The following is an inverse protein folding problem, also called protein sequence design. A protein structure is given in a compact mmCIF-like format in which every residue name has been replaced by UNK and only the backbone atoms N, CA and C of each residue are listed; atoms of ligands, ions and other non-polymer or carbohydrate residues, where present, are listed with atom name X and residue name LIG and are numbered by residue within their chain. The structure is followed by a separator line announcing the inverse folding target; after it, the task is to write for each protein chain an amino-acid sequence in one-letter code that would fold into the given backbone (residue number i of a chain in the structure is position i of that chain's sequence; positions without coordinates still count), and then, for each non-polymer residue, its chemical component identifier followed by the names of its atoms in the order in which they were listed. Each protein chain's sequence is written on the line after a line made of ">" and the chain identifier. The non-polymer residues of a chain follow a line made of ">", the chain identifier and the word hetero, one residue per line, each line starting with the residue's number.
data_IF_518195198755
#
_entry.id   IF_518195198755
#
_cell.length_a   1.000
_cell.length_b   1.000
_cell.length_c   1.000
_cell.angle_alpha   90.00
_cell.angle_beta   90.00
_cell.angle_gamma   90.00
#
_symmetry.space_group_name_H-M   'P 1'
#
loop_
_entity.id
_entity.type
_entity.pdbx_description
1 polymer ?
#
# COMPACT_ATOMS: atom_id res chain seq x y z
N UNK A 1 -23.98 -8.74 24.02
CA UNK A 1 -22.55 -9.37 23.53
C UNK A 1 -21.35 -8.41 23.79
N UNK A 2 -20.22 -9.57 23.54
CA UNK A 2 -18.71 -8.99 23.99
C UNK A 2 -18.11 -10.44 23.99
N UNK A 3 -18.47 -11.03 22.77
CA UNK A 3 -17.38 -11.52 22.07
C UNK A 3 -16.06 -10.73 21.20
N UNK A 4 -15.06 -11.37 21.64
CA UNK A 4 -13.68 -10.79 20.66
C UNK A 4 -13.74 -11.19 19.00
N UNK A 5 -14.15 -10.03 18.41
CA UNK A 5 -14.72 -9.77 16.81
C UNK A 5 -13.23 -8.94 16.16
N UNK A 6 -13.07 -9.14 15.20
CA UNK A 6 -12.55 -8.30 13.96
C UNK A 6 -13.40 -7.14 13.32
N UNK A 7 -14.24 -8.09 12.24
CA UNK A 7 -14.93 -6.80 11.62
C UNK A 7 -16.18 -7.03 12.02
N UNK A 8 -17.00 -6.28 11.47
CA UNK A 8 -18.80 -6.98 10.79
C UNK A 8 -18.93 -6.44 9.86
N UNK A 9 -19.84 -7.03 9.03
CA UNK A 9 -20.28 -6.82 7.71
C UNK A 9 -22.10 -6.76 7.87
N UNK A 10 -23.34 -6.10 6.88
CA UNK A 10 -24.08 -6.72 6.82
C UNK A 10 -24.41 -5.65 5.43
N UNK A 11 -25.50 -6.34 4.60
CA UNK A 11 -26.23 -6.51 3.41
C UNK A 11 -27.11 -4.90 3.59
N UNK A 12 -26.76 -4.14 2.53
CA UNK A 12 -27.85 -2.73 2.56
C UNK A 12 -29.60 -3.39 2.67
N UNK A 13 -29.65 -4.61 1.51
CA UNK A 13 -30.82 -4.67 1.84
C UNK A 13 -31.75 -5.52 3.60
N UNK A 14 -30.80 -5.36 4.56
CA UNK A 14 -31.12 -5.34 5.79
C UNK A 14 -31.65 -4.35 6.58
N UNK A 15 -31.31 -3.37 5.67
CA UNK A 15 -31.37 -1.80 5.94
C UNK A 15 -32.90 -1.07 5.54
N UNK A 16 -33.69 -1.21 6.25
CA UNK A 16 -35.02 -0.54 5.71
C UNK A 16 -35.77 0.75 5.69
N UNK A 17 -34.91 1.86 6.68
CA UNK A 17 -35.94 2.97 6.65
C UNK A 17 -34.73 3.86 7.34
N UNK A 18 -34.26 4.94 7.46
CA UNK A 18 -33.87 6.06 7.84
C UNK A 18 -33.91 5.76 9.47
N UNK A 19 -33.03 6.59 10.09
CA UNK A 19 -33.27 6.20 11.53
C UNK A 19 -34.12 7.99 11.98
N UNK A 20 -35.51 8.01 11.87
CA UNK A 20 -36.07 8.73 12.48
C UNK A 20 -35.98 9.71 13.95
N UNK A 21 -36.10 10.32 14.10
CA UNK A 21 -36.11 11.07 15.56
C UNK A 21 -37.40 11.74 15.68
N UNK A 22 -38.11 12.14 16.29
CA UNK A 22 -38.90 13.12 16.97
C UNK A 22 -38.77 13.66 18.41
N UNK A 23 -38.72 15.32 18.22
CA UNK A 23 -38.81 16.05 19.30
C UNK A 23 -39.66 15.84 20.77
N UNK A 24 -39.04 15.46 21.34
CA UNK A 24 -39.38 15.53 23.01
C UNK A 24 -38.78 16.25 23.76
N UNK A 25 -39.23 16.88 24.56
CA UNK A 25 -38.27 17.75 25.97
C UNK A 25 -37.65 18.44 25.14
N UNK A 26 -37.65 19.14 23.94
CA UNK A 26 -36.48 19.55 23.48
C UNK A 26 -35.00 19.36 23.07
N UNK A 27 -35.01 17.49 22.80
CA UNK A 27 -34.52 16.80 22.21
C UNK A 27 -35.17 16.08 21.20
N UNK A 28 -33.90 15.26 20.67
CA UNK A 28 -34.88 14.58 19.70
C UNK A 28 -34.53 12.93 19.75
N UNK A 29 -35.02 12.51 19.91
CA UNK A 29 -35.37 10.75 20.77
C UNK A 29 -35.93 9.81 19.27
N UNK A 30 -35.07 8.96 19.73
CA UNK A 30 -35.14 7.61 18.88
C UNK A 30 -36.24 7.00 19.72
N UNK A 31 -37.00 6.65 18.87
CA UNK A 31 -38.19 5.49 19.52
C UNK A 31 -37.76 4.42 19.06
N UNK A 32 -38.68 3.35 19.98
CA UNK A 32 -38.08 1.89 19.49
C UNK A 32 -39.01 1.09 18.13
N UNK A 33 -39.72 2.09 17.81
CA UNK A 33 -40.72 2.09 16.21
C UNK A 33 -39.56 2.00 15.32
N UNK A 34 -39.03 3.49 15.38
CA UNK A 34 -37.81 3.99 14.67
C UNK A 34 -37.14 2.80 14.59
N UNK A 35 -36.46 2.31 15.28
CA UNK A 35 -34.98 1.70 15.54
C UNK A 35 -35.46 0.03 14.78
N UNK A 36 -36.61 -0.27 14.94
CA UNK A 36 -37.36 -1.52 14.52
C UNK A 36 -37.84 -1.36 13.19
N UNK A 37 -37.75 -0.05 12.65
CA UNK A 37 -38.04 0.38 11.43
C UNK A 37 -36.99 0.11 10.44
N UNK A 38 -35.65 0.52 10.74
CA UNK A 38 -34.48 0.75 10.09
C UNK A 38 -34.03 -1.32 10.05
N UNK A 39 -34.35 -2.03 11.11
CA UNK A 39 -33.65 -3.19 10.88
C UNK A 39 -35.01 -4.09 11.22
N UNK A 40 -35.98 -4.55 10.46
CA UNK A 40 -37.67 -5.35 11.02
C UNK A 40 -37.53 -6.51 10.71
N UNK A 41 -36.06 -7.56 10.59
CA UNK A 41 -36.20 -8.73 9.73
C UNK A 41 -35.81 -9.43 11.40
N UNK A 42 -34.90 -8.98 12.62
CA UNK A 42 -34.53 -9.82 13.66
C UNK A 42 -33.86 -11.12 13.06
N UNK A 43 -33.09 -10.69 11.88
CA UNK A 43 -32.03 -11.32 11.44
C UNK A 43 -30.70 -12.17 13.17
N UNK A 44 -30.18 -13.88 13.07
CA UNK A 44 -29.71 -13.73 13.98
C UNK A 44 -27.92 -13.19 13.54
N UNK A 45 -27.52 -12.18 14.81
CA UNK A 45 -26.01 -12.36 14.13
C UNK A 45 -25.16 -13.80 14.50
N UNK A 46 -24.09 -13.49 13.47
CA UNK A 46 -23.61 -14.92 13.70
C UNK A 46 -21.99 -14.30 13.91
N UNK A 47 -21.20 -14.65 14.90
CA UNK A 47 -19.77 -14.36 14.38
C UNK A 47 -19.04 -15.71 14.12
N UNK A 48 -18.44 -15.58 12.87
CA UNK A 48 -18.07 -16.52 11.84
C UNK A 48 -16.36 -16.47 11.67
N UNK A 49 -15.89 -17.36 11.45
CA UNK A 49 -14.68 -17.18 11.06
C UNK A 49 -14.41 -17.43 9.61
N UNK A 50 -13.34 -16.60 9.09
CA UNK A 50 -12.90 -16.40 7.88
C UNK A 50 -11.68 -16.18 7.47
N UNK A 51 -11.33 -16.92 6.32
CA UNK A 51 -9.64 -15.98 5.94
C UNK A 51 -9.84 -14.88 5.67
N UNK A 52 -8.78 -13.88 5.41
CA UNK A 52 -8.88 -12.62 4.30
C UNK A 52 -9.11 -12.45 2.81
N UNK A 53 -8.58 -14.49 2.48
CA UNK A 53 -9.00 -13.66 1.05
C UNK A 53 -10.57 -14.61 0.62
N UNK A 54 -11.14 -15.01 1.61
CA UNK A 54 -12.42 -14.97 1.77
C UNK A 54 -13.24 -13.83 2.14
N UNK A 55 -12.28 -13.09 3.06
CA UNK A 55 -13.23 -11.66 2.84
C UNK A 55 -13.19 -10.91 1.74
N UNK A 56 -11.82 -10.70 0.62
CA UNK A 56 -11.79 -10.18 0.01
C UNK A 56 -12.41 -10.44 -1.52
N UNK A 57 -13.38 -11.91 -1.53
CA UNK A 57 -14.30 -12.37 -2.20
C UNK A 57 -15.64 -11.74 -1.52
N UNK A 58 -15.85 -11.95 -0.72
CA UNK A 58 -16.80 -11.14 -0.24
C UNK A 58 -17.11 -9.55 -0.75
N UNK A 59 -16.11 -8.91 -0.50
CA UNK A 59 -16.17 -7.42 -0.48
C UNK A 59 -16.27 -7.47 -2.18
N UNK A 60 -15.74 -7.92 -2.96
CA UNK A 60 -15.74 -8.69 -4.62
C UNK A 60 -16.94 -8.38 -5.24
N UNK A 61 -17.61 -9.54 -5.02
CA UNK A 61 -18.98 -10.18 -4.88
C UNK A 61 -19.82 -8.93 -4.78
N UNK A 62 -19.82 -8.17 -4.66
CA UNK A 62 -20.94 -6.49 -4.67
C UNK A 62 -20.46 -6.19 -5.76
N UNK A 63 -19.52 -6.28 -6.80
CA UNK A 63 -19.35 -5.52 -7.70
C UNK A 63 -19.79 -6.46 -8.73
N UNK A 64 -19.90 -6.90 -8.77
CA UNK A 64 -20.68 -8.10 -9.78
C UNK A 64 -21.59 -7.27 -11.22
N UNK A 65 -21.83 -7.27 -12.17
CA UNK A 65 -22.74 -6.54 -12.62
C UNK A 65 -23.81 -6.78 -12.82
N UNK A 66 -24.21 -7.83 -12.42
CA UNK A 66 -26.24 -7.89 -12.32
C UNK A 66 -26.16 -7.80 -10.69
N UNK A 67 -25.46 -7.23 -9.73
CA UNK A 67 -25.68 -7.10 -8.26
C UNK A 67 -25.74 -6.10 -8.10
N UNK A 68 -26.94 -5.62 -6.99
CA UNK A 68 -27.59 -4.53 -6.40
C UNK A 68 -27.78 -4.55 -5.18
N UNK A 69 -26.92 -5.23 -4.32
CA UNK A 69 -26.59 -5.33 -3.15
C UNK A 69 -25.06 -4.85 -2.59
N UNK A 70 -25.23 -4.60 -1.53
CA UNK A 70 -23.73 -4.17 -1.37
C UNK A 70 -23.69 -4.57 0.43
N UNK A 71 -22.05 -4.53 0.94
CA UNK A 71 -22.39 -4.99 2.34
C UNK A 71 -22.15 -3.23 2.89
N UNK A 72 -22.23 -2.76 4.68
CA UNK A 72 -22.03 -1.97 4.88
C UNK A 72 -20.58 -2.94 5.87
N UNK A 73 -19.89 -1.76 6.52
CA UNK A 73 -19.07 -3.01 6.96
C UNK A 73 -18.33 -2.06 8.59
N UNK A 74 -17.85 -2.67 9.02
CA UNK A 74 -17.00 -1.80 10.39
C UNK A 74 -15.58 -2.47 10.77
N UNK A 75 -14.68 -2.26 11.33
CA UNK A 75 -13.81 -2.61 11.68
C UNK A 75 -12.31 -2.57 10.72
N UNK A 76 -12.47 -2.65 9.60
CA UNK A 76 -11.77 -2.57 8.61
C UNK A 76 -12.44 -1.07 7.32
N UNK A 77 -11.21 -1.02 6.93
CA UNK A 77 -11.11 0.26 5.74
C UNK A 77 -10.68 -0.56 4.21
N UNK A 78 -11.52 0.12 3.20
CA UNK A 78 -10.62 -0.76 1.48
C UNK A 78 -10.83 0.66 0.90
N UNK A 79 -10.16 0.13 -0.44
CA UNK A 79 -9.93 0.99 -1.45
C UNK A 79 -10.19 0.27 -2.56
N UNK A 80 -11.47 0.90 -3.40
CA UNK A 80 -11.51 -0.19 -4.52
C UNK A 80 -11.63 0.75 -5.90
N UNK A 81 -11.31 0.29 -7.17
CA UNK A 81 -10.84 0.49 -8.41
C UNK A 81 -11.47 0.11 -9.61
N UNK A 82 -11.17 0.68 -10.98
CA UNK A 82 -11.73 0.03 -12.02
C UNK A 82 -11.32 -1.28 -11.87
N UNK A 83 -11.91 -1.84 -13.44
CA UNK A 83 -11.32 -3.10 -13.84
C UNK A 83 -11.60 -3.20 -15.22
N UNK A 84 -11.03 -3.75 -15.86
CA UNK A 84 -11.18 -4.19 -17.48
C UNK A 84 -12.03 -5.33 -17.59
N UNK A 85 -12.52 -5.87 -16.84
CA UNK A 85 -13.71 -6.56 -16.55
C UNK A 85 -15.09 -6.35 -16.77
N UNK A 86 -15.64 -7.08 -17.83
CA UNK A 86 -17.04 -6.12 -17.48
C UNK A 86 -18.27 -6.44 -16.80
N UNK A 87 -17.83 -7.45 -16.46
CA UNK A 87 -18.82 -8.27 -14.90
C UNK A 87 -18.40 -7.88 -13.95
N UNK A 88 -17.45 -7.30 -13.76
CA UNK A 88 -17.22 -6.67 -12.49
C UNK A 88 -17.24 -5.15 -12.88
N UNK A 89 -18.20 -3.94 -12.55
CA UNK A 89 -17.96 -2.66 -12.59
C UNK A 89 -16.53 -2.40 -11.77
N UNK A 90 -16.09 -2.85 -10.71
CA UNK A 90 -15.38 -1.96 -10.02
C UNK A 90 -14.29 -3.95 -9.23
N UNK A 91 -12.89 -3.32 -8.15
CA UNK A 91 -12.67 -4.38 -7.77
C UNK A 91 -11.82 -4.07 -6.77
N UNK A 92 -11.82 -4.69 -5.82
CA UNK A 92 -11.05 -4.21 -4.22
C UNK A 92 -9.32 -4.39 -4.58
N UNK A 93 -8.74 -3.13 -4.55
CA UNK A 93 -7.68 -2.71 -4.47
C UNK A 93 -6.65 -2.62 -3.50
N UNK A 94 -6.85 -2.87 -1.77
CA UNK A 94 -6.13 -2.95 -0.87
C UNK A 94 -7.51 -2.89 0.36
N UNK A 95 -6.98 -3.81 1.42
CA UNK A 95 -8.09 -3.82 2.54
C UNK A 95 -6.92 -3.74 3.71
N UNK A 96 -7.54 -3.03 4.67
CA UNK A 96 -6.56 -2.30 6.10
C UNK A 96 -7.77 -2.78 6.76
N UNK A 97 -7.02 -3.12 8.54
CA UNK A 97 -8.08 -2.39 9.27
C UNK A 97 -7.98 -0.99 10.11
N UNK A 98 -9.12 -0.49 11.07
CA UNK A 98 -8.71 0.98 11.16
C UNK A 98 -7.66 1.61 11.71
N UNK A 99 -6.83 0.56 12.20
CA UNK A 99 -5.29 1.19 12.01
C UNK A 99 -4.64 1.33 11.34
N UNK A 100 -4.60 0.91 10.19
CA UNK A 100 -4.26 0.75 8.84
C UNK A 100 -3.17 -0.32 8.80
N UNK A 101 -3.20 -1.28 9.20
CA UNK A 101 -3.18 -3.16 9.30
C UNK A 101 -3.09 -3.29 7.53
N UNK A 102 -2.55 -3.99 6.58
CA UNK A 102 -2.86 -4.52 6.22
C UNK A 102 -3.71 -6.06 6.24
N UNK A 103 -5.10 -6.13 5.40
CA UNK A 103 -5.49 -7.34 5.71
C UNK A 103 -4.82 -8.22 4.91
N UNK A 104 -4.35 -9.67 5.25
CA UNK A 104 -3.39 -10.75 5.40
C UNK A 104 -4.34 -11.56 4.48
N UNK A 105 -3.87 -12.53 3.80
CA UNK A 105 -5.27 -13.35 3.10
C UNK A 105 -4.99 -14.35 3.27
N UNK A 106 -4.26 -14.95 4.24
CA UNK A 106 -3.55 -16.65 4.66
C UNK A 106 -4.57 -16.48 5.86
N UNK A 107 -4.40 -15.34 6.93
CA UNK A 107 -5.02 -15.08 8.40
C UNK A 107 -6.30 -15.41 8.48
N UNK A 108 -6.76 -16.00 9.38
CA UNK A 108 -8.09 -16.03 9.86
C UNK A 108 -8.86 -14.88 10.85
N UNK A 109 -9.77 -14.41 10.50
CA UNK A 109 -10.58 -13.51 11.26
C UNK A 109 -11.79 -13.70 11.45
N UNK A 110 -12.49 -12.84 13.31
CA UNK A 110 -13.71 -13.35 13.23
C UNK A 110 -14.45 -12.06 12.91
N UNK A 111 -15.57 -12.21 11.95
CA UNK A 111 -16.54 -11.30 11.31
C UNK A 111 -17.63 -11.62 12.08
N UNK A 112 -18.89 -10.49 12.27
CA UNK A 112 -19.96 -10.78 12.88
C UNK A 112 -20.76 -10.36 11.33
N UNK A 113 -21.50 -11.44 11.03
CA UNK A 113 -22.75 -10.91 9.94
C UNK A 113 -24.03 -11.26 10.49
N UNK A 114 -24.78 -11.63 9.69
CA UNK A 114 -25.99 -11.66 9.74
C UNK A 114 -26.64 -13.52 8.96
N UNK A 115 -27.21 -14.26 9.59
CA UNK A 115 -27.46 -15.54 9.34
C UNK A 115 -27.84 -15.83 7.70
N UNK A 116 -28.65 -14.70 7.42
CA UNK A 116 -28.87 -14.24 6.07
C UNK A 116 -27.58 -14.13 4.99
N UNK A 117 -27.02 -13.50 4.98
CA UNK A 117 -25.64 -13.70 4.57
C UNK A 117 -24.66 -14.75 4.69
N UNK A 118 -24.78 -15.18 6.11
CA UNK A 118 -24.22 -17.01 5.99
C UNK A 118 -24.65 -17.97 5.40
N UNK A 119 -25.78 -17.44 4.88
CA UNK A 119 -26.74 -18.45 4.13
C UNK A 119 -26.15 -18.65 2.52
N UNK A 120 -25.35 -17.14 2.74
CA UNK A 120 -25.28 -16.71 1.13
C UNK A 120 -26.21 -15.75 -0.06
N UNK A 121 -26.96 -15.32 1.33
CA UNK A 121 -27.86 -14.71 0.56
C UNK A 121 -27.34 -12.99 -0.09
N UNK A 122 -27.96 -12.78 -0.74
CA UNK A 122 -27.75 -11.25 -2.16
C UNK A 122 -27.16 -11.64 -2.84
N UNK A 123 -26.64 -12.73 -3.06
CA UNK A 123 -25.33 -13.54 -4.27
C UNK A 123 -23.96 -13.44 -3.12
N UNK A 124 -23.67 -13.30 -1.87
CA UNK A 124 -22.49 -13.81 -1.36
C UNK A 124 -22.00 -14.67 -0.89
N UNK A 125 -22.14 -15.49 -2.16
CA UNK A 125 -21.70 -16.65 -1.43
C UNK A 125 -20.29 -17.15 -1.22
N UNK A 126 -18.92 -16.44 -0.71
CA UNK A 126 -18.07 -16.56 -0.14
C UNK A 126 -18.44 -16.59 1.36
N UNK A 127 -19.26 -16.28 1.65
CA UNK A 127 -19.50 -16.50 3.21
C UNK A 127 -20.42 -17.54 3.67
N UNK A 128 -20.84 -18.60 2.49
CA UNK A 128 -20.87 -19.95 2.95
C UNK A 128 -19.57 -21.00 3.00
N UNK A 129 -18.62 -20.40 2.97
CA UNK A 129 -16.89 -20.91 3.23
C UNK A 129 -16.96 -20.52 4.89
N UNK A 130 -17.48 -19.92 5.14
CA UNK A 130 -17.03 -19.43 6.44
C UNK A 130 -17.44 -20.61 8.15
N UNK A 131 -16.81 -20.43 9.17
CA UNK A 131 -17.05 -21.43 9.83
C UNK A 131 -17.95 -20.81 11.39
N UNK A 132 -18.58 -21.22 11.34
CA UNK A 132 -19.62 -20.70 12.65
C UNK A 132 -18.78 -20.55 13.96
N UNK A 133 -18.49 -19.89 14.24
CA UNK A 133 -17.93 -19.82 16.05
C UNK A 133 -19.22 -19.48 16.98
N UNK A 134 -20.09 -18.85 17.11
CA UNK A 134 -21.50 -18.43 17.52
C UNK A 134 -22.65 -17.86 16.75
N UNK A 135 -23.64 -18.25 17.64
CA UNK A 135 -25.11 -16.70 17.33
C UNK A 135 -24.60 -15.99 18.35
N UNK A 136 -25.19 -14.92 18.11
CA UNK A 136 -25.53 -13.93 19.52
C UNK A 136 -26.80 -13.16 19.44
N UNK A 137 -27.55 -12.29 19.72
CA UNK A 137 -28.04 -11.77 19.64
C UNK A 137 -28.87 -11.06 18.50
N UNK A 138 -30.05 -10.73 18.10
CA UNK A 138 -30.92 -10.53 16.51
C UNK A 138 -30.17 -9.16 16.52
N UNK A 139 -30.06 -8.66 15.23
CA UNK A 139 -29.50 -7.72 14.75
C UNK A 139 -30.29 -6.27 15.04
N UNK A 140 -31.74 -6.80 15.26
CA UNK A 140 -33.01 -5.49 16.20
C UNK A 140 -32.31 -5.32 16.97
N UNK A 141 -32.38 -6.47 17.36
CA UNK A 141 -31.98 -6.05 19.49
C UNK A 141 -30.94 -5.98 19.79
N UNK A 142 -29.88 -5.81 18.99
CA UNK A 142 -28.54 -5.60 19.07
C UNK A 142 -28.43 -4.28 18.54
N UNK A 143 -28.68 -3.61 17.43
CA UNK A 143 -29.28 -1.99 17.60
C UNK A 143 -29.81 -1.30 18.23
N UNK A 144 -30.97 -1.93 19.05
CA UNK A 144 -31.92 -1.34 20.08
C UNK A 144 -31.35 -1.25 21.26
N UNK A 145 -30.05 -1.76 21.65
CA UNK A 145 -29.08 -1.83 22.60
C UNK A 145 -27.93 -1.52 22.78
N UNK A 146 -27.08 -0.97 21.42
CA UNK A 146 -26.53 0.01 21.21
C UNK A 146 -26.60 1.51 21.34
N UNK A 147 -28.38 1.71 20.62
CA UNK A 147 -28.60 2.58 21.21
C UNK A 147 -28.74 3.25 22.75
N UNK A 148 -29.23 2.35 23.30
CA UNK A 148 -29.60 1.86 25.25
C UNK A 148 -28.41 2.15 25.43
N UNK A 149 -27.46 1.90 25.14
CA UNK A 149 -25.99 2.01 25.77
C UNK A 149 -25.16 3.17 25.83
N UNK A 150 -25.26 4.05 24.40
CA UNK A 150 -25.23 5.30 24.10
C UNK A 150 -26.22 6.11 24.91
N UNK A 151 -27.16 6.11 25.14
CA UNK A 151 -27.73 7.14 26.16
C UNK A 151 -27.18 6.67 27.52
N UNK A 152 -27.31 5.24 28.20
CA UNK A 152 -26.83 5.32 29.00
C UNK A 152 -25.10 5.93 29.03
N UNK A 153 -24.56 5.92 28.65
CA UNK A 153 -23.19 6.87 28.65
C UNK A 153 -23.33 8.59 28.47
N UNK A 154 -24.37 8.90 28.24
CA UNK A 154 -24.98 10.27 27.98
C UNK A 154 -24.02 10.69 26.30
N UNK A 155 -24.12 9.84 25.49
CA UNK A 155 -23.39 10.29 24.51
C UNK A 155 -24.66 10.27 23.09
N UNK A 156 -24.88 11.19 22.28
CA UNK A 156 -25.69 11.40 21.88
C UNK A 156 -25.32 10.56 19.80
N UNK A 157 -26.06 9.99 19.66
CA UNK A 157 -25.73 9.59 18.22
C UNK A 157 -25.75 10.03 16.87
N UNK A 158 -24.44 10.05 16.77
CA UNK A 158 -24.18 10.94 15.57
C UNK A 158 -23.33 9.65 14.07
N UNK A 159 -23.89 10.47 13.32
CA UNK A 159 -23.42 9.27 11.87
C UNK A 159 -22.50 10.51 11.49
N UNK A 160 -21.47 9.95 10.94
CA UNK A 160 -20.27 10.18 10.09
C UNK A 160 -19.57 9.60 8.91
N UNK A 161 -19.46 10.46 7.86
CA UNK A 161 -18.56 9.63 6.46
C UNK A 161 -17.57 9.09 6.92
N UNK A 162 -16.92 8.19 7.44
CA UNK A 162 -15.97 7.68 8.04
C UNK A 162 -14.72 7.22 6.86
N UNK A 163 -15.05 7.32 5.62
CA UNK A 163 -14.27 6.73 4.22
C UNK A 163 -13.65 5.63 4.64
N UNK A 164 -14.85 4.58 5.22
CA UNK A 164 -14.55 2.98 5.25
C UNK A 164 -14.61 2.40 3.86
N UNK A 165 -14.91 3.00 2.67
CA UNK A 165 -15.00 2.69 1.63
C UNK A 165 -14.46 3.76 0.56
N UNK A 166 -13.45 3.98 -0.39
CA UNK A 166 -12.66 4.77 -0.73
C UNK A 166 -12.82 4.28 -2.15
N UNK A 167 -13.11 4.86 -3.03
CA UNK A 167 -13.01 4.51 -4.88
C UNK A 167 -11.76 5.42 -5.01
N UNK A 168 -10.63 5.07 -5.96
CA UNK A 168 -9.21 5.33 -6.26
C UNK A 168 -9.45 4.81 -7.76
N UNK A 169 -9.33 5.70 -8.78
CA UNK A 169 -8.88 5.09 -10.29
C UNK A 169 -7.41 4.51 -10.58
N UNK A 170 -6.80 4.32 -10.87
CA UNK A 170 -5.96 3.02 -11.65
C UNK A 170 -4.67 3.91 -11.14
N UNK A 171 -4.78 4.94 -11.92
CA UNK A 171 -3.57 5.97 -12.08
C UNK A 171 -3.41 6.81 -10.38
N UNK A 172 -4.89 6.63 -10.04
CA UNK A 172 -4.41 7.61 -8.25
C UNK A 172 -3.59 6.46 -7.36
N UNK A 173 -4.25 5.24 -7.58
CA UNK A 173 -3.38 4.23 -7.15
C UNK A 173 -2.10 4.46 -7.74
N UNK A 174 -1.62 4.40 -8.59
CA UNK A 174 0.00 4.19 -9.05
C UNK A 174 0.60 5.28 -8.93
N UNK A 175 -0.09 6.21 -9.04
CA UNK A 175 0.81 8.05 -8.69
C UNK A 175 0.67 7.08 -7.36
N UNK A 176 0.23 7.36 -5.99
CA UNK A 176 0.66 7.03 -4.54
C UNK A 176 1.50 6.05 -4.36
N UNK A 177 1.31 4.86 -5.31
CA UNK A 177 2.62 3.70 -5.02
C UNK A 177 4.07 4.37 -5.52
N UNK A 178 4.30 5.29 -6.53
CA UNK A 178 4.97 6.02 -7.03
C UNK A 178 5.28 7.30 -5.71
N UNK A 179 4.69 7.84 -5.49
CA UNK A 179 5.37 8.83 -4.45
C UNK A 179 6.02 8.22 -2.95
N UNK A 180 5.12 7.20 -2.86
CA UNK A 180 5.44 6.34 -1.69
C UNK A 180 6.79 5.41 -1.68
N UNK A 181 7.09 5.42 -3.02
CA UNK A 181 8.68 4.56 -3.42
C UNK A 181 9.40 5.73 -3.61
N UNK A 182 9.37 7.12 -3.98
CA UNK A 182 10.24 8.24 -4.19
C UNK A 182 10.13 8.57 -2.67
N UNK A 183 9.30 8.52 -1.59
CA UNK A 183 9.29 9.03 -0.45
C UNK A 183 10.83 8.32 0.04
N UNK A 184 10.40 6.72 0.12
CA UNK A 184 11.06 5.81 0.57
C UNK A 184 12.67 6.21 0.31
N UNK A 185 13.19 6.56 -1.42
CA UNK A 185 14.03 6.48 -1.93
C UNK A 185 14.89 7.63 -0.74
N UNK A 186 14.52 8.96 -1.26
CA UNK A 186 14.55 10.12 -0.66
C UNK A 186 14.95 9.90 1.15
N UNK A 187 14.07 9.70 1.68
CA UNK A 187 14.65 8.79 3.32
C UNK A 187 15.90 7.98 3.13
N UNK A 188 15.62 7.09 2.81
CA UNK A 188 17.13 6.41 2.99
C UNK A 188 18.47 6.71 2.48
N UNK A 189 18.29 7.95 1.02
CA UNK A 189 19.39 8.04 0.49
C UNK A 189 20.11 9.05 1.54
N UNK A 190 21.23 9.12 1.67
CA UNK A 190 22.51 9.81 1.98
C UNK A 190 23.69 10.00 0.83
N UNK A 191 24.20 11.34 0.02
CA UNK A 191 24.78 11.17 -0.64
C UNK A 191 26.11 11.93 0.22
N UNK A 192 27.61 11.27 0.35
CA UNK A 192 28.50 11.88 0.18
C UNK A 192 28.73 13.27 -0.28
N UNK A 193 29.45 13.84 0.25
CA UNK A 193 30.56 14.77 -0.60
C UNK A 193 31.41 14.83 -1.78
N UNK A 194 31.50 15.21 -2.89
CA UNK A 194 32.26 15.17 -3.88
C UNK A 194 33.25 16.24 -3.99
N UNK A 195 34.30 16.14 -4.22
CA UNK A 195 35.51 16.63 -4.77
C UNK A 195 36.21 16.46 -5.92
N UNK A 196 36.50 17.57 -6.01
CA UNK A 196 37.34 17.36 -7.96
C UNK A 196 38.55 16.09 -8.10
N UNK A 197 39.42 15.84 -6.97
CA UNK A 197 40.08 14.70 -7.26
C UNK A 197 39.72 13.17 -6.97
N UNK A 198 38.30 12.96 -6.19
CA UNK A 198 37.41 11.85 -5.69
C UNK A 198 37.19 10.89 -6.75
N UNK A 199 37.80 9.80 -6.63
CA UNK A 199 37.52 8.73 -7.68
C UNK A 199 36.09 8.22 -7.65
N UNK A 200 35.80 8.13 -6.58
CA UNK A 200 34.09 7.32 -6.30
C UNK A 200 33.34 8.49 -5.47
N UNK A 201 31.84 8.48 -5.41
CA UNK A 201 30.94 8.89 -5.09
C UNK A 201 30.00 7.56 -4.04
N UNK A 202 29.99 8.15 -3.19
CA UNK A 202 29.58 6.96 -2.07
C UNK A 202 28.62 7.23 -1.07
N UNK A 203 27.82 7.03 -0.89
CA UNK A 203 26.65 6.70 0.14
C UNK A 203 25.82 5.34 0.73
N UNK A 204 25.17 6.27 1.08
CA UNK A 204 23.49 5.13 1.48
C UNK A 204 22.32 5.02 0.98
N UNK A 205 21.46 4.26 0.69
CA UNK A 205 20.03 4.36 0.09
C UNK A 205 19.55 3.03 -0.05
N UNK A 206 18.67 2.35 -0.41
CA UNK A 206 17.68 1.39 -0.59
C UNK A 206 18.29 0.03 -0.65
N UNK A 207 18.43 -0.86 -0.11
CA UNK A 207 19.20 -2.03 -0.57
C UNK A 207 18.78 -2.50 -2.23
N UNK A 208 19.80 -2.57 -2.82
CA UNK A 208 19.54 -3.46 -4.11
C UNK A 208 18.78 -2.24 -4.96
N UNK A 209 18.74 -0.57 -4.34
CA UNK A 209 18.75 0.20 -5.47
C UNK A 209 20.15 -0.11 -6.57
N UNK A 210 19.56 1.06 -7.73
CA UNK A 210 21.08 0.92 -8.57
C UNK A 210 21.37 2.58 -8.42
N UNK A 211 22.50 2.73 -8.38
CA UNK A 211 22.89 4.65 -8.30
C UNK A 211 23.32 4.89 -9.75
N UNK A 212 23.08 5.49 -10.31
CA UNK A 212 23.45 6.31 -12.15
C UNK A 212 24.31 7.96 -11.45
N UNK A 213 25.51 7.87 -11.94
CA UNK A 213 26.09 9.34 -11.58
C UNK A 213 26.15 9.96 -13.16
N UNK A 214 25.56 11.40 -13.57
CA UNK A 214 25.96 12.25 -14.10
C UNK A 214 26.82 13.72 -14.41
N UNK A 215 27.49 14.07 -15.59
CA UNK A 215 28.06 15.52 -15.18
C UNK A 215 27.30 15.88 -16.35
N UNK A 216 26.28 17.32 -15.42
CA UNK A 216 26.21 18.30 -16.68
C UNK A 216 26.48 18.81 -17.53
N UNK A 217 26.07 18.74 -18.75
CA UNK A 217 26.61 19.07 -20.09
C UNK A 217 26.05 20.35 -20.33
N UNK A 218 26.91 21.53 -20.68
CA UNK A 218 26.69 22.58 -21.66
C UNK A 218 25.87 22.63 -22.94
N UNK A 219 25.52 21.64 -23.61
CA UNK A 219 24.86 21.79 -24.55
C UNK A 219 23.82 20.47 -24.39
N UNK A 220 23.12 19.44 -22.92
CA UNK A 220 22.60 19.32 -23.37
C UNK A 220 21.03 19.65 -23.36
N UNK A 221 20.59 19.67 -24.74
CA UNK A 221 19.00 19.39 -25.05
C UNK A 221 19.30 17.94 -25.08
N UNK A 222 18.68 16.90 -24.53
CA UNK A 222 18.02 15.37 -24.38
C UNK A 222 19.15 14.68 -24.97
N UNK A 223 20.35 14.46 -24.42
CA UNK A 223 20.53 13.20 -24.36
C UNK A 223 21.89 12.91 -23.06
N UNK A 224 20.81 12.55 -22.35
CA UNK A 224 21.68 11.87 -21.09
C UNK A 224 22.16 10.57 -21.96
N UNK A 225 23.66 10.66 -21.83
CA UNK A 225 24.41 9.63 -22.06
C UNK A 225 24.61 8.47 -20.81
N UNK A 226 24.62 7.27 -20.88
CA UNK A 226 24.82 6.24 -19.57
C UNK A 226 25.96 6.45 -18.73
N UNK A 227 25.58 7.18 -17.48
CA UNK A 227 27.09 7.48 -16.71
C UNK A 227 27.37 6.12 -15.92
N UNK A 228 28.41 6.39 -14.92
CA UNK A 228 28.70 5.28 -14.27
C UNK A 228 27.68 4.73 -13.60
N UNK A 229 27.51 3.57 -12.93
CA UNK A 229 26.50 3.30 -12.11
C UNK A 229 27.10 1.83 -11.10
N UNK A 230 26.05 1.99 -10.18
CA UNK A 230 26.34 0.75 -9.00
C UNK A 230 25.17 0.31 -7.98
N UNK A 231 24.98 -1.04 -7.85
CA UNK A 231 23.87 -0.88 -7.09
C UNK A 231 24.30 -0.98 -5.47
N UNK A 232 23.20 -0.55 -4.96
CA UNK A 232 23.61 -0.51 -3.65
C UNK A 232 23.58 -2.06 -2.89
N UNK A 233 24.51 -2.28 -1.62
CA UNK A 233 24.71 -3.22 -1.26
C UNK A 233 23.13 -4.09 -0.14
N UNK A 234 23.38 -5.09 0.27
CA UNK A 234 22.42 -5.58 1.38
C UNK A 234 22.06 -4.13 2.54
N UNK A 235 22.85 -3.86 3.24
CA UNK A 235 23.09 -2.58 3.91
C UNK A 235 22.46 -0.74 3.31
N UNK A 236 22.53 -1.10 2.27
CA UNK A 236 22.43 -0.03 1.40
C UNK A 236 23.61 0.68 0.50
N UNK A 237 24.56 0.45 1.16
CA UNK A 237 25.79 1.03 1.09
C UNK A 237 26.23 0.84 -0.71
N UNK A 238 26.34 2.09 -1.36
CA UNK A 238 26.80 2.25 -2.81
C UNK A 238 28.36 2.87 -2.83
N UNK A 239 28.89 2.44 -3.70
CA UNK A 239 29.90 3.31 -4.28
C UNK A 239 30.06 2.85 -5.71
N UNK A 240 30.35 4.25 -6.51
CA UNK A 240 30.67 4.29 -7.39
C UNK A 240 31.59 5.03 -8.34
N UNK A 241 31.72 4.44 -9.32
CA UNK A 241 33.56 5.25 -9.99
C UNK A 241 33.13 5.85 -11.05
N UNK A 242 33.25 7.18 -10.59
CA UNK A 242 33.20 8.33 -11.09
C UNK A 242 33.98 8.94 -12.09
N UNK A 243 35.32 8.21 -12.00
CA UNK A 243 36.82 8.63 -12.85
C UNK A 243 36.64 9.16 -13.92
N UNK A 244 35.43 8.74 -15.03
CA UNK A 244 34.97 8.70 -16.51
C UNK A 244 34.79 9.81 -16.32
N UNK A 245 33.98 10.64 -15.28
CA UNK A 245 33.21 11.79 -15.94
C UNK A 245 34.62 13.01 -15.51
N UNK A 246 35.50 12.86 -15.32
CA UNK A 246 36.08 14.26 -15.14
C UNK A 246 36.25 15.20 -15.05
N UNK A 247 35.51 15.33 -13.23
CA UNK A 247 35.11 16.52 -12.25
C UNK A 247 36.38 17.46 -12.25
N UNK A 248 35.80 18.61 -11.97
CA UNK A 248 35.77 19.70 -11.88
C UNK A 248 35.36 20.32 -10.68
N UNK A 249 36.46 21.51 -9.73
CA UNK A 249 35.27 21.89 -9.17
C UNK A 249 33.74 22.92 -9.64
N UNK A 250 32.78 23.16 -9.18
CA UNK A 250 31.92 23.73 -9.87
C UNK A 250 30.93 22.82 -10.62
N UNK A 251 31.78 21.64 -10.90
CA UNK A 251 30.82 20.59 -11.72
C UNK A 251 29.20 20.38 -11.12
N UNK A 252 28.14 20.42 -12.01
CA UNK A 252 26.90 20.18 -11.61
C UNK A 252 26.80 18.37 -11.86
N UNK A 253 26.75 17.79 -10.56
CA UNK A 253 26.13 16.58 -11.21
C UNK A 253 24.96 15.88 -11.01
N UNK A 254 23.96 15.29 -11.55
CA UNK A 254 22.92 14.60 -11.12
C UNK A 254 23.43 13.07 -10.94
N UNK A 255 22.64 12.69 -9.36
CA UNK A 255 22.82 11.13 -9.39
C UNK A 255 20.84 10.49 -9.21
N UNK A 256 21.19 9.83 -10.19
CA UNK A 256 19.54 8.98 -10.38
C UNK A 256 20.07 7.74 -9.13
N UNK A 257 18.70 7.46 -8.51
CA UNK A 257 19.00 6.21 -7.55
C UNK A 257 17.64 5.88 -8.31
N UNK A 258 17.69 4.39 -8.51
CA UNK A 258 16.58 3.91 -9.06
C UNK A 258 15.85 2.53 -7.88
N UNK A 259 15.19 2.34 -7.35
CA UNK A 259 15.02 1.05 -6.51
C UNK A 259 14.48 -0.17 -7.59
N UNK A 260 14.43 -1.30 -6.98
CA UNK A 260 14.34 -2.63 -7.30
C UNK A 260 12.88 -2.56 -8.02
N UNK A 261 12.34 -1.85 -8.02
CA UNK A 261 10.40 -2.03 -8.56
C UNK A 261 10.79 -1.03 -10.50
N UNK A 262 11.94 -0.25 -9.91
CA UNK A 262 12.35 1.10 -11.63
C UNK A 262 12.08 2.20 -11.03
N UNK A 263 10.65 2.29 -9.83
CA UNK A 263 10.96 3.88 -9.56
C UNK A 263 11.75 4.65 -9.22
N UNK A 264 12.05 5.79 -9.43
CA UNK A 264 13.34 6.56 -9.54
C UNK A 264 13.28 8.12 -9.45
N UNK A 265 14.16 8.93 -8.57
CA UNK A 265 14.19 9.78 -8.38
C UNK A 265 15.76 10.48 -8.28
N UNK A 266 16.03 11.75 -8.74
CA UNK A 266 17.27 12.87 -8.71
C UNK A 266 17.83 13.44 -7.60
N UNK A 267 18.85 13.61 -7.85
CA UNK A 267 19.52 14.47 -6.56
C UNK A 267 20.91 15.10 -6.86
N UNK A 268 20.27 16.42 -7.29
CA UNK A 268 21.59 17.35 -7.74
C UNK A 268 23.14 17.68 -6.47
N UNK A 269 24.12 18.00 -7.14
CA UNK A 269 24.90 18.10 -5.84
C UNK A 269 26.53 18.96 -6.98
N UNK A 270 26.60 19.89 -6.55
CA UNK A 270 28.13 20.54 -6.85
C UNK A 270 29.08 20.04 -6.66
N UNK A 271 30.24 19.92 -7.28
CA UNK A 271 31.63 18.98 -7.09
C UNK A 271 32.16 20.35 -6.38
N UNK A 272 32.78 19.74 -5.55
CA UNK A 272 33.75 21.16 -4.17
C UNK A 272 34.81 20.71 -4.61
N UNK A 273 36.12 21.62 -4.02
CA UNK A 273 37.66 21.71 -4.44
C UNK A 273 38.32 20.73 -3.48
N UNK A 274 39.20 20.16 -4.57
CA UNK A 274 39.86 19.28 -3.57
C UNK A 274 40.50 20.00 -2.52
N UNK A 275 40.48 18.81 -1.47
CA UNK A 275 41.39 19.60 -0.09
C UNK A 275 42.24 19.82 -0.16
N UNK A 276 43.01 21.13 -0.03
CA UNK A 276 44.57 21.71 0.20
C UNK A 276 45.30 21.11 1.21
N UNK A 277 46.04 19.72 1.22
CA UNK A 277 47.07 19.55 2.02
C UNK A 277 47.37 20.53 2.78
N UNK A 278 47.81 21.05 3.97
CA UNK A 278 48.16 21.72 4.89
C UNK A 278 49.60 22.08 3.90
N UNK A 279 49.89 23.33 4.11
CA UNK A 279 51.78 22.98 3.62
C UNK A 279 52.64 22.64 4.74
N UNK A 280 53.61 21.32 4.22
CA UNK A 280 54.53 20.74 4.72
C UNK A 280 54.94 21.87 5.21
N UNK A 281 55.10 22.28 6.55
CA UNK A 281 56.26 23.06 7.22
C UNK A 281 57.42 22.18 7.73
N UNK A 282 58.24 21.93 6.75
CA UNK A 282 59.26 20.71 6.68
C UNK A 282 60.23 21.47 7.98
N UNK A 283 59.83 20.99 9.08
CA UNK A 283 60.81 20.92 9.90
C UNK A 283 62.30 19.84 10.07
N UNK A 284 62.83 20.41 8.87
CA UNK A 284 64.21 19.17 9.15
C UNK A 284 64.80 19.46 10.34
N UNK A 285 65.13 18.05 11.41
CA UNK A 285 66.09 17.95 12.45
C UNK A 285 66.72 16.93 12.34
N UNK A 286 67.54 17.00 11.76
CA UNK A 286 68.40 15.96 11.98
C UNK A 286 68.80 14.74 12.87
N UNK A 287 69.42 13.21 13.00
CA UNK A 287 69.44 12.81 14.41
C UNK A 287 69.61 11.66 13.46
N UNK A 288 71.39 11.29 13.09
CA UNK A 288 71.86 10.11 13.07
C UNK A 288 71.99 9.11 14.62
N UNK A 289 71.41 7.88 14.85
CA UNK A 289 71.99 7.38 15.30
C UNK A 289 71.79 5.50 14.80
N UNK A 290 72.88 5.06 15.22
CA UNK A 290 72.86 3.77 14.79
C UNK A 290 72.90 2.61 16.08
N UNK A 291 72.11 1.46 15.76
CA UNK A 291 71.24 0.64 16.65
C UNK A 291 71.31 -0.48 15.90
N UNK A 292 72.07 -1.58 16.12
CA UNK A 292 72.03 -2.83 15.87
C UNK A 292 70.83 -3.76 16.86
N UNK A 293 70.07 -4.65 15.68
CA UNK A 293 69.43 -5.51 16.75
C UNK A 293 68.68 -6.70 16.12
N UNK A 294 69.18 -7.57 15.50
CA UNK A 294 68.81 -9.24 15.30
C UNK A 294 67.85 -9.71 15.04
N UNK A 295 67.23 -10.45 14.25
CA UNK A 295 66.91 -12.18 13.92
C UNK A 295 65.63 -12.27 14.04
N UNK A 296 65.53 -13.77 12.76
CA UNK A 296 64.86 -14.55 12.28
C UNK A 296 64.48 -14.24 11.04
N UNK A 297 64.56 -14.89 10.26
CA UNK A 297 64.85 -16.09 9.43
C UNK A 297 63.55 -17.03 9.90
N UNK A 298 62.63 -17.56 8.70
CA UNK A 298 62.90 -18.52 7.74
C UNK A 298 61.98 -18.29 6.85
N UNK A 299 61.45 -17.97 5.24
CA UNK A 299 62.33 -18.86 4.12
C UNK A 299 61.20 -20.09 4.11
N UNK A 300 60.56 -19.60 2.48
CA UNK A 300 59.68 -21.03 2.38
C UNK A 300 58.98 -20.84 1.32
N UNK A 301 59.26 -20.13 -0.01
CA UNK A 301 58.65 -20.30 -1.33
C UNK A 301 57.78 -21.84 -1.29
N UNK A 302 56.56 -21.97 -2.50
CA UNK A 302 56.96 -21.16 -3.31
C UNK A 302 56.35 -22.06 -4.87
N UNK A 303 55.75 -22.14 -5.75
CA UNK A 303 54.95 -22.47 -6.54
C UNK A 303 53.85 -22.05 -7.42
N UNK A 304 54.14 -21.69 -8.94
CA UNK A 304 54.16 -21.49 -9.79
C UNK A 304 52.93 -22.36 -10.93
N UNK A 305 52.61 -22.44 -11.99
CA UNK A 305 52.13 -22.80 -13.19
C UNK A 305 50.26 -23.37 -13.12
N UNK A 306 49.36 -22.36 -14.15
CA UNK A 306 49.58 -22.19 -15.29
C UNK A 306 49.23 -23.56 -16.04
N UNK A 307 47.32 -23.19 -16.76
CA UNK A 307 46.94 -24.00 -17.26
C UNK A 307 45.38 -23.77 -18.11
N UNK A 308 45.84 -23.63 -19.70
CA UNK A 308 44.83 -23.07 -20.13
C UNK A 308 43.68 -24.07 -21.15
N UNK A 309 42.58 -23.68 -22.07
CA UNK A 309 41.82 -24.15 -22.48
C UNK A 309 40.36 -24.00 -22.35
N UNK A 310 39.31 -23.67 -23.15
CA UNK A 310 39.15 -23.77 -24.65
C UNK A 310 37.95 -25.16 -25.08
N UNK A 311 36.80 -23.98 -25.67
CA UNK A 311 35.81 -24.86 -26.60
C UNK A 311 34.31 -24.48 -26.12
N UNK A 312 33.79 -23.21 -27.13
CA UNK A 312 33.09 -23.62 -28.23
C UNK A 312 31.37 -23.81 -27.98
N UNK A 313 30.61 -22.96 -28.69
CA UNK A 313 29.36 -23.51 -29.71
C UNK A 313 28.22 -23.63 -28.44
N UNK A 314 27.19 -23.66 -29.03
CA UNK A 314 25.93 -22.53 -30.22
C UNK A 314 24.95 -23.50 -30.61
N UNK A 315 24.05 -21.74 -31.34
CA UNK A 315 23.32 -22.48 -31.73
C UNK A 315 21.60 -21.91 -31.51
N UNK A 316 20.97 -21.00 -32.10
CA UNK A 316 19.58 -20.36 -32.20
C UNK A 316 18.51 -21.47 -32.24
N UNK A 317 17.46 -21.64 -32.34
CA UNK A 317 16.20 -21.43 -33.59
C UNK A 317 14.80 -21.29 -32.71
N UNK A 318 14.07 -20.37 -32.92
CA UNK A 318 12.67 -20.03 -33.05
C UNK A 318 11.84 -21.54 -33.39
N UNK A 319 10.81 -21.67 -32.91
CA UNK A 319 9.21 -21.11 -34.11
C UNK A 319 7.88 -21.36 -32.97
N UNK A 320 7.06 -20.08 -33.00
CA UNK A 320 5.47 -19.78 -34.04
C UNK A 320 4.60 -20.04 -33.12
N UNK A 321 3.75 -18.69 -32.61
CA UNK A 321 2.00 -18.95 -33.00
C UNK A 321 1.58 -19.57 -34.14
N UNK A 322 -0.04 -20.08 -34.21
CA UNK A 322 -0.38 -18.70 -34.31
C UNK A 322 -2.23 -18.91 -33.80
N UNK A 323 -2.83 -17.67 -34.25
CA UNK A 323 -4.38 -17.75 -34.95
C UNK A 323 -5.26 -18.07 -34.05
N UNK A 324 -6.83 -17.49 -34.14
CA UNK A 324 -7.42 -15.80 -34.51
C UNK A 324 -8.78 -15.81 -33.94
N UNK A 325 -8.88 -14.47 -34.13
CA UNK A 325 -9.96 -14.42 -34.71
C UNK A 325 -11.13 -12.59 -34.64
N UNK A 326 -11.20 -11.95 -35.14
CA UNK A 326 -12.22 -10.97 -35.11
C UNK A 326 -13.37 -10.52 -34.27
N UNK A 327 -14.20 -9.68 -34.13
CA UNK A 327 -14.48 -8.50 -34.34
C UNK A 327 -15.46 -7.39 -33.68
N UNK A 328 -15.16 -6.07 -33.99
CA UNK A 328 -16.55 -4.79 -34.13
C UNK A 328 -17.69 -4.54 -33.09
N UNK A 329 -18.07 -3.46 -32.58
CA UNK A 329 -18.21 -2.37 -32.66
C UNK A 329 -18.47 -1.15 -31.64
N UNK A 330 -18.11 -0.08 -31.71
CA UNK A 330 -18.58 1.30 -31.34
C UNK A 330 -19.29 1.61 -30.11
N UNK A 331 -19.55 2.45 -29.37
CA UNK A 331 -20.13 3.86 -29.15
C UNK A 331 -19.61 4.63 -27.99
N UNK A 332 -19.22 5.77 -28.40
CA UNK A 332 -18.86 6.98 -27.17
C UNK A 332 -20.18 6.98 -25.95
N UNK A 333 -19.71 7.35 -24.89
CA UNK A 333 -20.63 8.15 -23.99
C UNK A 333 -19.75 8.27 -22.53
N UNK A 334 -19.20 9.64 -22.65
CA UNK A 334 -18.76 10.60 -21.32
C UNK A 334 -18.84 9.98 -20.19
N UNK A 335 -17.60 10.32 -19.51
CA UNK A 335 -17.46 10.58 -17.76
C UNK A 335 -18.72 10.60 -17.14
N UNK A 336 -19.14 10.35 -15.97
CA UNK A 336 -19.49 10.68 -14.93
C UNK A 336 -18.92 10.01 -13.51
N UNK A 337 -18.24 10.92 -12.52
CA UNK A 337 -17.56 10.23 -11.26
C UNK A 337 -18.97 9.72 -10.50
N UNK A 338 -18.87 7.93 -10.44
CA UNK A 338 -19.84 7.48 -10.27
C UNK A 338 -19.09 6.56 -8.98
N UNK A 339 -19.42 8.02 -7.80
CA UNK A 339 -19.43 7.12 -6.23
C UNK A 339 -20.18 6.54 -5.77
N UNK A 340 -20.22 4.86 -5.68
CA UNK A 340 -21.27 4.40 -5.28
C UNK A 340 -21.81 4.93 -3.22
N UNK A 341 -23.16 4.83 -3.23
CA UNK A 341 -23.38 5.60 -1.90
C UNK A 341 -22.67 5.24 -0.82
N UNK A 342 -22.17 5.60 -0.07
CA UNK A 342 -21.22 5.88 1.50
C UNK A 342 -22.30 5.61 2.31
N UNK A 343 -21.83 5.06 3.59
CA UNK A 343 -22.97 5.82 4.49
C UNK A 343 -23.49 7.37 4.76
N UNK A 344 -24.41 7.63 4.39
CA UNK A 344 -24.75 8.82 4.97
C UNK A 344 -24.74 9.84 3.15
N UNK A 345 -24.27 8.75 1.97
CA UNK A 345 -24.85 9.44 0.06
C UNK A 345 -26.27 9.64 0.51
N UNK A 346 -26.55 11.13 -0.34
CA UNK A 346 -28.10 10.84 -1.00
C UNK A 346 -26.95 11.90 -2.30
N UNK A 347 -27.20 11.05 -3.21
CA UNK A 347 -27.47 10.98 -4.46
C UNK A 347 -27.79 10.01 -5.31
N UNK A 348 -28.52 9.98 -5.78
CA UNK A 348 -28.95 10.04 -7.34
C UNK A 348 -29.30 8.35 -8.07
N UNK A 349 -29.99 7.71 -8.05
CA UNK A 349 -30.98 6.81 -9.00
C UNK A 349 -31.54 5.97 -8.62
N UNK A 350 -33.12 6.58 -8.38
CA UNK A 350 -34.36 6.32 -7.85
C UNK A 350 -34.58 6.29 -6.64
N UNK A 351 -34.67 7.35 -5.50
CA UNK A 351 -35.50 7.43 -4.74
C UNK A 351 -34.95 6.65 -3.43
N UNK A 352 -33.95 6.50 -2.91
CA UNK A 352 -34.26 6.30 -1.52
C UNK A 352 -33.33 6.85 -0.43
N UNK A 353 -33.86 7.60 0.12
CA UNK A 353 -33.46 9.00 0.96
C UNK A 353 -32.91 7.99 2.34
N UNK A 354 -31.96 7.82 2.65
CA UNK A 354 -31.15 8.46 4.26
C UNK A 354 -30.29 7.18 4.98
N UNK A 355 -29.36 6.60 4.58
CA UNK A 355 -28.40 5.78 4.89
C UNK A 355 -27.65 6.50 6.33
N UNK A 356 -28.23 5.81 7.72
CA UNK A 356 -27.19 6.64 8.64
C UNK A 356 -28.08 5.65 9.94
N UNK A 357 -26.84 4.82 10.61
CA UNK A 357 -27.04 3.77 11.71
C UNK A 357 -27.20 2.79 11.86
N UNK A 358 -26.46 1.93 11.08
CA UNK A 358 -26.12 0.89 11.68
C UNK A 358 -24.56 0.66 11.70
N UNK A 359 -24.00 1.29 11.69
CA UNK A 359 -22.05 1.18 11.47
C UNK A 359 -21.70 0.72 12.51
N UNK A 360 -22.01 1.80 13.70
CA UNK A 360 -21.70 2.44 15.05
C UNK A 360 -22.06 1.49 16.19
N UNK A 361 -22.90 0.29 15.75
CA UNK A 361 -23.93 -0.76 16.65
C UNK A 361 -22.96 -1.80 16.45
N UNK A 362 -21.87 -2.17 15.38
CA UNK A 362 -20.95 -2.83 15.27
C UNK A 362 -19.55 -2.55 15.74
N UNK A 363 -19.47 -1.72 15.63
CA UNK A 363 -17.99 -0.72 16.65
C UNK A 363 -17.98 -1.20 18.19
N UNK A 364 -19.23 -0.72 18.76
CA UNK A 364 -19.38 -0.86 20.43
C UNK A 364 -19.46 -2.24 20.76
N UNK A 365 -19.50 -3.28 20.00
CA UNK A 365 -19.66 -4.65 20.68
C UNK A 365 -17.78 -5.48 20.32
N UNK A 366 -16.88 -4.08 20.21
CA UNK A 366 -15.13 -4.10 19.80
C UNK A 366 -14.75 -3.57 21.56
N UNK A 367 -15.56 -2.57 21.66
CA UNK A 367 -14.59 -1.61 22.82
C UNK A 367 -15.08 -2.31 24.36
N UNK A 368 -15.62 -3.35 25.03
CA UNK A 368 -15.77 -4.05 26.07
C UNK A 368 -14.67 -4.45 26.58
N UNK A 369 -13.69 -3.42 26.84
CA UNK A 369 -12.96 -3.47 27.81
C UNK A 369 -12.35 -2.48 28.47
#
# INVERSE_FOLDING_TARGET
>A
AGADVDFAMTNNGGIRSDLTTRLANGQNEITWGAAQAVQPFGNILQVVEMTGADILEALNQQYLSNQTYFLQISGLKYTFTDTDDLDHAYKVASVTTEDGTPLKTDQKYKVVINDFLFGGGDGFSAFKKANLVTAIDPDTETFINYIKDQKAAGKVITAQKEGRKVYKSQAEIDKETEDAAIKAIKDATKINKLAEKDKTLTGTTLPGATVSVQKATANARMALAAGPNATADANGKFSVDVTSLNLKKGDQITTTITDPNGYSTTFQATVQAAATTPPDNGNGNGGTDNGNGNNGGTDGNGGTNNGNGSGTNGGTTTTEDPTTTTSNTSTTGTSSNTSLPTTGDTAGLATVFGVILTTTALYVLRKRR
#
